data_IF_560644168956
#
_entry.id   IF_560644168956
#
_cell.length_a   1.000
_cell.length_b   1.000
_cell.length_c   1.000
_cell.angle_alpha   90.00
_cell.angle_beta   90.00
_cell.angle_gamma   90.00
#
_symmetry.space_group_name_H-M   'P 1'
#
loop_
_entity.id
_entity.type
_entity.pdbx_description
1 polymer ?
#
# COMPACT_ATOMS: atom_id res chain seq x y z
N UNK A 1 0.43 -5.90 5.53
CA UNK A 1 -0.09 -5.25 4.02
C UNK A 1 0.39 -5.50 3.72
N UNK A 2 1.17 -6.87 2.55
CA UNK A 2 2.30 -7.09 1.74
C UNK A 2 1.47 -7.14 0.20
N UNK A 3 0.91 -5.92 0.03
CA UNK A 3 1.81 -5.44 -1.43
C UNK A 3 2.51 -5.24 -1.85
N UNK A 4 2.98 -6.26 -2.86
CA UNK A 4 4.47 -5.73 -3.24
C UNK A 4 4.53 -4.77 -4.45
N UNK A 5 5.35 -3.27 -3.60
CA UNK A 5 5.80 -2.85 -4.54
C UNK A 5 6.37 -2.87 -5.63
N UNK A 6 5.66 -3.53 -7.00
CA UNK A 6 6.57 -3.43 -8.24
C UNK A 6 6.01 -2.22 -8.94
N UNK A 7 7.00 -1.28 -8.48
CA UNK A 7 7.09 -0.10 -9.27
C UNK A 7 7.33 -0.80 -10.65
N UNK A 8 6.49 -1.38 -11.54
CA UNK A 8 6.50 -1.81 -12.83
C UNK A 8 6.34 -0.59 -13.71
N UNK A 9 7.60 -0.06 -14.41
CA UNK A 9 6.99 1.18 -15.39
C UNK A 9 6.76 0.75 -16.79
N UNK A 10 6.42 -0.48 -17.30
CA UNK A 10 6.16 -1.00 -18.22
C UNK A 10 4.68 -0.98 -17.86
N UNK A 11 3.91 -1.41 -16.90
CA UNK A 11 2.29 -1.32 -17.25
C UNK A 11 1.72 -0.02 -17.79
N UNK A 12 2.66 1.05 -17.47
CA UNK A 12 1.99 2.32 -18.14
C UNK A 12 2.43 2.66 -19.89
N UNK A 13 1.45 2.96 -20.45
CA UNK A 13 1.79 3.16 -21.74
C UNK A 13 2.73 4.52 -21.79
N UNK A 14 3.77 4.65 -23.29
CA UNK A 14 4.79 5.50 -23.65
C UNK A 14 4.36 6.98 -22.86
N UNK A 15 3.31 7.29 -23.51
CA UNK A 15 2.35 8.24 -23.14
C UNK A 15 2.08 8.89 -21.79
N UNK A 16 2.01 8.27 -20.78
CA UNK A 16 2.00 8.31 -19.44
C UNK A 16 3.11 8.60 -18.89
N UNK A 17 4.22 7.50 -18.43
CA UNK A 17 5.27 6.97 -17.95
C UNK A 17 6.51 8.24 -18.63
N UNK A 18 6.44 8.93 -19.73
CA UNK A 18 7.42 9.84 -20.24
C UNK A 18 6.87 11.33 -19.74
N UNK A 19 5.73 11.59 -19.33
CA UNK A 19 5.30 13.20 -19.01
C UNK A 19 5.39 13.11 -17.67
N UNK A 20 5.02 11.63 -17.13
CA UNK A 20 5.07 11.49 -15.61
C UNK A 20 6.77 11.73 -15.07
N UNK A 21 7.51 11.15 -15.68
CA UNK A 21 8.75 11.16 -15.72
C UNK A 21 10.07 12.87 -15.52
N UNK A 22 9.29 13.53 -16.43
CA UNK A 22 9.05 14.69 -17.13
C UNK A 22 9.00 15.31 -16.02
N UNK A 23 7.60 15.90 -15.51
CA UNK A 23 7.28 16.38 -14.39
C UNK A 23 8.08 16.07 -13.17
N UNK A 24 8.18 14.97 -12.47
CA UNK A 24 9.31 15.10 -11.18
C UNK A 24 11.26 15.01 -11.90
N UNK A 25 11.06 14.97 -12.70
CA UNK A 25 12.76 15.62 -12.74
C UNK A 25 12.40 17.17 -12.71
N UNK A 26 11.51 17.91 -13.43
CA UNK A 26 11.44 18.99 -13.36
C UNK A 26 10.87 19.81 -12.14
N UNK A 27 10.48 18.87 -11.52
CA UNK A 27 10.67 19.49 -10.10
C UNK A 27 11.39 19.23 -8.73
N UNK A 28 12.16 18.15 -8.71
CA UNK A 28 13.64 18.02 -8.45
C UNK A 28 14.68 18.83 -8.94
N UNK A 29 14.55 19.04 -10.64
CA UNK A 29 15.40 20.29 -10.65
C UNK A 29 15.13 21.74 -10.32
N UNK A 30 14.08 21.93 -9.77
CA UNK A 30 13.62 23.17 -9.38
C UNK A 30 14.12 23.46 -8.24
N UNK A 31 13.38 22.22 -6.82
CA UNK A 31 13.64 22.44 -5.90
C UNK A 31 14.76 22.59 -5.59
N UNK A 32 15.93 21.75 -6.31
CA UNK A 32 17.56 21.74 -6.28
C UNK A 32 17.99 23.43 -6.26
N UNK A 33 17.84 23.69 -7.85
CA UNK A 33 18.00 24.93 -8.14
C UNK A 33 17.91 25.83 -6.80
N UNK A 34 16.57 26.03 -6.45
CA UNK A 34 16.00 26.79 -4.98
C UNK A 34 16.79 26.37 -4.18
N UNK A 35 17.08 25.32 -3.73
CA UNK A 35 18.04 24.88 -2.41
C UNK A 35 19.45 25.82 -2.63
N UNK A 36 19.62 25.95 -3.72
CA UNK A 36 21.22 26.50 -4.08
C UNK A 36 21.04 27.71 -4.57
N UNK A 37 20.01 28.35 -4.54
CA UNK A 37 19.74 29.84 -4.98
C UNK A 37 19.45 30.68 -3.40
N UNK A 38 18.54 29.88 -2.44
CA UNK A 38 18.27 30.74 -1.48
C UNK A 38 18.68 29.99 0.25
N UNK A 39 19.45 29.14 0.01
CA UNK A 39 19.99 29.32 1.09
C UNK A 39 19.26 27.85 2.07
N UNK A 40 18.49 26.96 1.52
CA UNK A 40 17.56 25.84 2.38
C UNK A 40 16.31 26.16 2.49
N UNK A 41 15.66 27.19 1.89
CA UNK A 41 14.17 27.75 1.70
C UNK A 41 13.57 26.21 0.81
N UNK A 42 12.79 25.20 1.48
CA UNK A 42 12.42 24.54 0.18
C UNK A 42 10.90 25.19 -0.36
N UNK A 43 11.26 24.86 -1.42
CA UNK A 43 9.70 25.39 -2.18
C UNK A 43 8.96 24.42 -2.19
N UNK A 44 7.62 25.31 -1.34
CA UNK A 44 6.63 24.62 -0.54
C UNK A 44 5.72 23.86 -2.27
N UNK A 45 5.39 24.68 -3.39
CA UNK A 45 4.49 24.40 -4.23
C UNK A 45 5.09 23.38 -5.31
N UNK A 46 6.34 23.31 -5.43
CA UNK A 46 7.28 21.76 -6.30
C UNK A 46 7.15 20.81 -5.27
N UNK A 47 7.47 20.96 -3.91
CA UNK A 47 7.69 19.90 -3.23
C UNK A 47 6.24 18.81 -3.16
N UNK A 48 5.19 19.86 -2.92
CA UNK A 48 4.20 18.97 -2.83
C UNK A 48 3.20 18.26 -4.10
N UNK A 49 3.39 19.38 -5.19
CA UNK A 49 3.17 18.43 -6.66
C UNK A 49 4.43 17.39 -6.30
N UNK A 50 5.25 17.04 -6.12
CA UNK A 50 6.31 15.84 -6.05
C UNK A 50 6.01 15.00 -5.31
N UNK A 51 5.23 14.91 -4.05
CA UNK A 51 4.45 14.32 -3.25
C UNK A 51 3.49 13.82 -3.54
N UNK A 52 2.61 14.28 -4.18
CA UNK A 52 1.44 14.36 -5.24
C UNK A 52 1.44 12.95 -6.24
N UNK A 53 2.47 13.45 -7.09
CA UNK A 53 3.25 12.71 -8.44
C UNK A 53 3.41 11.42 -8.01
N UNK A 54 4.47 10.99 -7.05
CA UNK A 54 4.97 9.91 -6.63
C UNK A 54 4.14 9.11 -5.78
N UNK A 55 2.95 9.46 -5.00
CA UNK A 55 1.99 9.48 -3.91
C UNK A 55 1.00 8.95 -5.20
N UNK A 56 0.30 9.66 -6.05
CA UNK A 56 -0.25 9.21 -7.20
C UNK A 56 0.09 7.99 -8.09
N UNK A 57 0.76 8.04 -8.38
CA UNK A 57 1.70 6.61 -8.96
C UNK A 57 1.74 5.42 -8.57
N UNK A 58 2.44 5.58 -6.55
CA UNK A 58 1.93 4.62 -6.21
C UNK A 58 0.27 3.98 -6.18
N UNK A 59 -0.32 4.62 -5.87
CA UNK A 59 -1.92 4.36 -6.17
C UNK A 59 -2.27 3.72 -7.30
N UNK A 60 -2.03 4.31 -8.02
CA UNK A 60 -2.04 3.46 -9.69
C UNK A 60 -1.24 2.40 -9.99
N UNK A 61 -0.17 2.21 -9.22
CA UNK A 61 0.10 0.80 -9.64
C UNK A 61 -0.20 -0.48 -8.91
N UNK A 62 -0.76 0.00 -7.99
CA UNK A 62 -1.31 -0.90 -6.72
C UNK A 62 -1.98 -2.36 -7.31
N UNK A 63 -1.70 -2.86 -7.89
CA UNK A 63 -2.66 -4.37 -8.15
C UNK A 63 -2.62 -5.13 -6.84
N UNK A 64 -3.75 -5.30 -6.36
CA UNK A 64 -4.48 -6.06 -5.54
C UNK A 64 -3.64 -7.66 -6.07
N UNK A 65 -3.03 -8.48 -5.17
CA UNK A 65 -2.85 -10.02 -5.32
C UNK A 65 -3.78 -10.56 -6.19
N UNK A 66 -3.77 -11.11 -7.39
CA UNK A 66 -5.03 -11.47 -7.34
C UNK A 66 -5.48 -12.65 -5.91
N UNK A 67 -6.68 -12.84 -5.98
CA UNK A 67 -6.84 -14.03 -5.08
C UNK A 67 -7.23 -15.41 -5.60
N UNK A 68 -6.00 -15.59 -5.30
CA UNK A 68 -5.75 -17.49 -5.87
C UNK A 68 -6.54 -18.55 -5.01
N UNK A 69 -6.74 -18.04 -3.87
CA UNK A 69 -7.84 -18.95 -2.60
C UNK A 69 -9.39 -18.85 -3.56
N UNK A 70 -9.95 -17.48 -3.59
CA UNK A 70 -11.08 -17.92 -4.54
C UNK A 70 -11.41 -18.70 -5.46
N UNK A 71 -10.20 -18.59 -6.36
CA UNK A 71 -10.45 -20.16 -7.43
C UNK A 71 -10.04 -21.05 -7.20
N UNK A 72 -9.09 -21.67 -5.72
CA UNK A 72 -9.12 -22.39 -5.03
C UNK A 72 -10.58 -23.17 -4.53
N UNK A 73 -11.42 -22.29 -3.72
CA UNK A 73 -12.49 -22.41 -3.06
C UNK A 73 -13.72 -23.05 -3.89
N UNK A 74 -13.87 -22.34 -4.90
CA UNK A 74 -14.32 -22.88 -6.24
C UNK A 74 -14.49 -23.96 -6.90
N UNK A 75 -13.33 -24.54 -6.64
CA UNK A 75 -12.93 -25.66 -7.80
C UNK A 75 -12.99 -26.88 -6.97
N UNK A 76 -12.61 -26.77 -5.13
CA UNK A 76 -12.78 -27.88 -4.25
C UNK A 76 -14.48 -27.71 -3.32
N UNK A 77 -14.65 -26.66 -3.68
CA UNK A 77 -16.43 -27.02 -2.84
C UNK A 77 -16.35 -26.68 -1.26
N UNK A 78 -15.29 -25.57 -1.06
CA UNK A 78 -15.15 -25.75 0.53
C UNK A 78 -16.16 -24.71 1.30
N UNK A 79 -16.65 -25.49 2.04
CA UNK A 79 -17.40 -24.96 3.20
C UNK A 79 -17.40 -24.27 4.45
N UNK A 80 -17.50 -23.03 4.83
CA UNK A 80 -16.68 -22.52 5.83
C UNK A 80 -17.77 -23.64 7.29
N UNK A 81 -16.55 -23.85 8.16
CA UNK A 81 -16.68 -24.65 9.56
C UNK A 81 -16.68 -23.83 10.44
N UNK A 82 -15.58 -22.73 10.45
CA UNK A 82 -15.43 -21.88 12.41
C UNK A 82 -14.77 -20.36 11.60
N UNK A 83 -15.21 -19.68 12.19
CA UNK A 83 -14.64 -18.35 12.05
C UNK A 83 -14.33 -17.78 13.35
N UNK A 84 -13.54 -17.60 13.73
CA UNK A 84 -12.43 -17.12 15.07
C UNK A 84 -12.11 -15.50 14.55
N UNK A 85 -12.77 -14.33 15.29
CA UNK A 85 -12.73 -13.09 15.42
C UNK A 85 -11.37 -12.54 15.70
N UNK A 86 -10.53 -11.37 14.88
CA UNK A 86 -9.26 -11.63 15.38
C UNK A 86 -9.13 -9.97 15.97
N UNK A 87 -8.43 -9.66 16.58
CA UNK A 87 -8.15 -8.07 17.64
C UNK A 87 -7.13 -7.30 17.20
N UNK A 88 -7.34 -6.13 17.19
CA UNK A 88 -6.12 -5.45 16.62
C UNK A 88 -6.57 -3.91 17.74
N UNK A 89 -5.27 -3.59 18.19
CA UNK A 89 -5.04 -2.35 19.50
C UNK A 89 -4.07 -1.78 18.54
N UNK A 90 -4.61 -1.04 17.22
CA UNK A 90 -3.86 -0.11 16.79
C UNK A 90 -4.50 1.41 17.40
N UNK A 91 -3.55 2.49 17.67
CA UNK A 91 -3.91 3.29 18.21
C UNK A 91 -3.46 4.84 17.51
N UNK A 92 -3.96 5.83 17.27
CA UNK A 92 -3.11 6.81 17.31
C UNK A 92 -3.57 8.01 18.19
N UNK A 93 -2.03 8.51 19.02
CA UNK A 93 -1.90 9.13 19.85
C UNK A 93 -1.29 10.46 19.71
N UNK A 94 -1.44 11.12 20.31
CA UNK A 94 -0.37 12.62 20.54
C UNK A 94 0.25 12.55 21.64
N UNK A 95 1.50 12.60 21.65
CA UNK A 95 2.67 12.82 22.60
C UNK A 95 2.38 14.00 23.50
N UNK A 96 2.90 14.22 24.57
CA UNK A 96 2.54 15.57 25.72
C UNK A 96 3.77 16.24 25.21
N UNK A 97 4.82 15.93 24.05
CA UNK A 97 5.70 16.89 23.15
C UNK A 97 5.04 17.33 22.09
N UNK A 98 4.21 16.98 21.50
CA UNK A 98 3.33 17.82 20.25
C UNK A 98 3.79 16.38 19.28
N UNK A 99 4.47 15.64 19.29
CA UNK A 99 4.46 14.52 18.22
C UNK A 99 3.75 13.58 18.29
N UNK A 100 3.44 12.88 17.04
CA UNK A 100 2.25 12.06 16.57
C UNK A 100 2.76 10.88 16.99
N UNK A 101 2.63 9.62 17.26
CA UNK A 101 2.55 8.83 17.52
C UNK A 101 2.16 7.48 17.38
N UNK A 102 2.02 6.31 16.49
CA UNK A 102 1.57 5.50 16.23
C UNK A 102 1.97 4.12 17.07
N UNK A 103 0.69 3.09 17.55
CA UNK A 103 1.01 2.48 18.31
C UNK A 103 0.74 1.29 17.48
N UNK A 104 1.70 0.18 17.12
CA UNK A 104 1.13 -0.22 15.91
C UNK A 104 1.03 -1.75 17.34
N UNK A 105 0.02 -1.90 17.18
CA UNK A 105 -0.36 -3.18 18.48
C UNK A 105 -0.21 -4.80 17.87
N UNK A 106 -0.33 -5.66 18.70
CA UNK A 106 -0.17 -7.26 18.14
C UNK A 106 -1.76 -7.16 17.53
N UNK A 107 -1.44 -7.45 16.17
CA UNK A 107 -2.65 -7.71 15.11
C UNK A 107 -2.86 -9.43 14.72
N UNK A 108 -3.97 -9.80 15.79
CA UNK A 108 -4.12 -11.53 15.46
C UNK A 108 -5.39 -10.73 14.24
N UNK A 109 -5.14 -11.40 12.86
CA UNK A 109 -5.88 -11.57 11.88
C UNK A 109 -7.67 -12.42 12.34
N UNK A 110 -8.33 -12.22 11.95
CA UNK A 110 -9.38 -12.98 11.46
C UNK A 110 -9.00 -14.62 11.21
N UNK A 111 -9.86 -15.53 11.24
CA UNK A 111 -9.48 -16.82 10.80
C UNK A 111 -10.90 -17.74 10.59
N UNK A 112 -11.06 -18.32 9.17
CA UNK A 112 -12.24 -18.60 8.64
C UNK A 112 -11.43 -19.96 8.09
N UNK A 113 -11.94 -20.57 9.21
CA UNK A 113 -11.81 -22.30 8.52
C UNK A 113 -12.85 -23.04 7.74
N UNK A 114 -11.83 -23.69 6.87
CA UNK A 114 -12.89 -24.16 5.12
C UNK A 114 -12.58 -26.01 5.23
N UNK A 115 -13.59 -26.23 5.22
CA UNK A 115 -13.51 -27.89 5.08
C UNK A 115 -13.48 -28.06 3.42
N UNK A 116 -12.70 -28.74 2.53
CA UNK A 116 -13.05 -29.09 1.47
C UNK A 116 -13.20 -30.55 1.40
N UNK A 117 -13.59 -30.66 -0.43
CA UNK A 117 -14.50 -31.65 -0.52
C UNK A 117 -13.05 -33.16 -0.22
N UNK A 118 -11.94 -33.02 -0.15
CA UNK A 118 -11.31 -33.25 0.13
C UNK A 118 -10.67 -33.97 1.36
N UNK A 119 -11.20 -33.85 2.00
CA UNK A 119 -11.72 -33.80 3.63
C UNK A 119 -10.46 -33.07 4.32
N UNK A 120 -9.72 -32.09 3.82
CA UNK A 120 -8.65 -31.32 4.59
C UNK A 120 -9.40 -30.11 4.72
N UNK A 121 -9.19 -29.75 6.19
CA UNK A 121 -9.50 -28.06 7.03
C UNK A 121 -8.44 -27.14 6.77
N UNK A 122 -8.97 -26.14 5.39
CA UNK A 122 -7.75 -25.32 5.96
C UNK A 122 -8.36 -24.31 6.45
N UNK A 123 -7.28 -23.17 7.37
CA UNK A 123 -7.42 -22.01 8.03
C UNK A 123 -6.70 -20.66 7.28
N UNK A 124 -8.04 -20.00 6.81
CA UNK A 124 -7.42 -18.80 6.19
C UNK A 124 -7.27 -17.87 6.73
N UNK A 125 -6.75 -16.88 7.51
CA UNK A 125 -6.34 -15.82 7.95
C UNK A 125 -7.09 -14.76 6.53
N UNK A 126 -8.27 -14.26 6.96
CA UNK A 126 -8.80 -13.00 6.91
C UNK A 126 -7.97 -11.71 7.30
N UNK A 127 -8.37 -10.95 6.52
CA UNK A 127 -7.01 -9.78 7.23
C UNK A 127 -8.08 -8.49 7.27
#
# INVERSE_FOLDING_TARGET
MEGTMNLDPSQFGPWVAIPFIAAVMACIVWIGIHALRNGGDLPIFPALLLIGLLGGMMMASYTPKPDEWAAFKAAHNCKVIAKRDGHSNDGVGFTTRGSVAVIAGDRTPDQTAYLCDDGVTYWKNER
#
